data_IF_378544759602
#
_entry.id   IF_378544759602
#
_cell.length_a   1.000
_cell.length_b   1.000
_cell.length_c   1.000
_cell.angle_alpha   90.00
_cell.angle_beta   90.00
_cell.angle_gamma   90.00
#
_symmetry.space_group_name_H-M   'P 1'
#
loop_
_entity.id
_entity.type
_entity.pdbx_description
1 polymer ?
#
# COMPACT_ATOMS: atom_id res chain seq x y z
N UNK A 1 -7.95 -24.55 -5.27
CA UNK A 1 -7.40 -23.85 -6.54
C UNK A 1 -6.27 -22.77 -5.92
N UNK A 2 -5.54 -22.17 -6.35
CA UNK A 2 -4.26 -21.21 -6.09
C UNK A 2 -4.61 -20.12 -7.32
N UNK A 3 -4.87 -18.94 -6.88
CA UNK A 3 -4.55 -17.73 -8.35
C UNK A 3 -3.04 -17.17 -7.90
N UNK A 4 -2.40 -17.23 -9.06
CA UNK A 4 -1.67 -15.66 -9.26
C UNK A 4 -1.96 -14.52 -10.03
N UNK A 5 -2.24 -13.61 -9.26
CA UNK A 5 -2.45 -12.20 -10.08
C UNK A 5 -0.91 -11.82 -10.31
N UNK A 6 0.04 -12.22 -10.74
CA UNK A 6 1.16 -11.51 -12.03
C UNK A 6 1.32 -10.52 -11.78
N UNK A 7 0.69 -9.61 -10.15
CA UNK A 7 1.06 -8.17 -10.31
C UNK A 7 -0.15 -7.41 -11.02
N UNK A 8 -1.40 -7.99 -11.20
CA UNK A 8 -2.75 -7.47 -11.01
C UNK A 8 -3.27 -6.95 -10.75
N UNK A 9 -3.89 -5.90 -10.63
CA UNK A 9 -4.72 -5.73 -9.66
C UNK A 9 -6.58 -6.23 -10.29
N UNK A 10 -6.58 -6.55 -10.87
CA UNK A 10 -7.78 -7.00 -11.74
C UNK A 10 -8.61 -7.91 -11.27
N UNK A 11 -9.63 -7.95 -11.02
CA UNK A 11 -10.53 -9.22 -10.63
C UNK A 11 -10.41 -10.15 -11.42
N UNK A 12 -10.21 -11.27 -11.14
CA UNK A 12 -10.11 -13.09 -11.44
C UNK A 12 -11.72 -13.28 -11.24
N UNK A 13 -12.28 -13.10 -12.34
CA UNK A 13 -13.78 -13.78 -12.95
C UNK A 13 -13.52 -15.01 -13.32
N UNK A 14 -14.88 -16.17 -13.08
CA UNK A 14 -14.87 -17.74 -13.46
C UNK A 14 -16.17 -18.01 -13.51
N UNK A 15 -16.60 -19.09 -13.34
CA UNK A 15 -17.70 -19.80 -13.23
C UNK A 15 -17.85 -20.88 -12.19
N UNK A 16 -18.57 -21.27 -11.10
CA UNK A 16 -18.25 -22.25 -11.05
C UNK A 16 -19.80 -23.11 -11.54
N UNK A 17 -19.90 -24.20 -11.93
CA UNK A 17 -20.28 -25.42 -13.03
C UNK A 17 -21.03 -26.29 -11.88
N UNK A 18 -22.41 -26.55 -11.89
CA UNK A 18 -22.61 -27.43 -11.36
C UNK A 18 -23.39 -28.24 -12.07
N UNK A 19 -23.96 -29.63 -11.69
CA UNK A 19 -24.98 -30.17 -12.90
C UNK A 19 -25.95 -29.65 -13.42
N UNK A 20 -26.69 -28.91 -12.44
CA UNK A 20 -27.94 -28.06 -13.29
C UNK A 20 -27.79 -26.37 -12.57
N UNK A 21 -26.83 -25.99 -12.57
CA UNK A 21 -26.46 -24.30 -12.74
C UNK A 21 -25.30 -23.32 -12.92
N UNK A 22 -25.52 -22.61 -12.88
CA UNK A 22 -23.99 -21.93 -13.15
C UNK A 22 -23.84 -20.63 -12.10
N UNK A 23 -22.97 -20.62 -11.32
CA UNK A 23 -22.63 -19.08 -10.56
C UNK A 23 -21.12 -18.56 -11.10
N UNK A 24 -21.40 -17.43 -11.38
CA UNK A 24 -20.29 -16.46 -11.61
C UNK A 24 -19.39 -15.90 -10.04
N UNK A 25 -18.36 -15.71 -9.94
CA UNK A 25 -17.33 -16.00 -8.94
C UNK A 25 -16.49 -15.04 -9.15
N UNK A 26 -16.19 -14.23 -8.34
CA UNK A 26 -15.17 -12.86 -8.80
C UNK A 26 -14.42 -12.92 -7.41
N UNK A 27 -13.23 -13.07 -7.81
CA UNK A 27 -11.86 -13.03 -6.65
C UNK A 27 -11.20 -11.81 -7.10
N UNK A 28 -11.44 -10.28 -5.93
CA UNK A 28 -10.65 -9.50 -6.13
C UNK A 28 -8.93 -9.56 -5.40
N UNK A 29 -7.96 -9.74 -5.95
CA UNK A 29 -6.89 -9.63 -5.36
C UNK A 29 -6.87 -7.86 -3.77
N UNK A 30 -6.63 -8.53 -2.84
CA UNK A 30 -6.38 -7.50 -1.84
C UNK A 30 -4.71 -7.04 -2.12
N UNK A 31 -4.40 -6.09 -2.51
CA UNK A 31 -3.03 -5.32 -2.56
C UNK A 31 -2.13 -5.79 -1.40
N UNK A 32 -2.26 -5.68 -0.41
CA UNK A 32 -1.14 -6.33 0.04
C UNK A 32 -0.75 -8.13 -0.02
N UNK A 33 -1.48 -9.18 -0.71
CA UNK A 33 -1.38 -10.59 -1.15
C UNK A 33 -0.11 -10.09 -2.43
N UNK A 34 -0.40 -8.66 -3.44
CA UNK A 34 0.63 -8.45 -4.07
C UNK A 34 1.84 -7.80 -3.64
N UNK A 35 2.26 -8.21 -2.36
CA UNK A 35 3.58 -7.32 -1.84
C UNK A 35 3.93 -8.05 -0.76
N UNK A 36 5.22 -7.90 -1.33
CA UNK A 36 6.43 -8.77 0.24
C UNK A 36 7.26 -7.56 1.16
N UNK A 37 7.16 -7.46 2.38
CA UNK A 37 7.94 -6.28 3.11
C UNK A 37 8.78 -6.71 3.19
N UNK A 38 9.90 -5.50 2.75
CA UNK A 38 10.99 -5.45 2.77
C UNK A 38 11.66 -4.50 4.08
N UNK A 39 12.72 -5.07 4.52
CA UNK A 39 13.39 -4.15 5.52
C UNK A 39 14.61 -3.00 4.93
N UNK A 40 14.89 -2.48 4.61
CA UNK A 40 15.70 -1.07 4.44
C UNK A 40 16.05 -0.14 5.80
N UNK A 41 17.17 0.67 5.32
CA UNK A 41 17.56 1.67 5.73
C UNK A 41 16.85 3.03 5.78
N UNK A 42 16.66 4.15 6.01
CA UNK A 42 16.33 5.48 6.42
C UNK A 42 16.94 6.04 5.27
N UNK A 43 18.79 5.63 5.02
CA UNK A 43 18.99 6.13 3.74
C UNK A 43 18.77 5.27 2.15
N UNK A 44 18.60 4.53 2.54
CA UNK A 44 18.98 3.31 1.20
C UNK A 44 16.90 3.85 0.65
N UNK A 45 16.07 3.93 1.52
CA UNK A 45 14.78 4.47 1.21
C UNK A 45 14.59 6.09 0.12
N UNK A 46 15.57 6.76 1.17
CA UNK A 46 15.56 7.85 0.31
C UNK A 46 16.02 8.07 -0.86
N UNK A 47 17.46 7.23 -0.53
CA UNK A 47 17.93 7.11 -2.35
C UNK A 47 17.01 6.56 -3.56
N UNK A 48 16.16 5.60 -2.82
CA UNK A 48 15.21 4.71 -4.24
C UNK A 48 14.46 6.07 -4.28
N UNK A 49 13.64 6.63 -3.16
CA UNK A 49 12.89 7.32 -3.53
C UNK A 49 12.86 8.38 -4.20
N UNK A 50 14.41 9.20 -4.50
CA UNK A 50 14.67 10.24 -5.09
C UNK A 50 14.74 9.64 -6.42
N UNK A 51 14.79 8.22 -6.96
CA UNK A 51 14.58 8.04 -8.32
C UNK A 51 13.37 7.25 -8.92
N UNK A 52 12.45 7.57 -7.88
CA UNK A 52 11.18 7.41 -8.32
C UNK A 52 10.18 8.11 -7.89
N UNK A 53 10.89 9.77 -7.96
CA UNK A 53 9.88 11.06 -8.00
C UNK A 53 9.21 11.28 -9.54
N UNK A 54 8.24 12.04 -9.38
CA UNK A 54 7.65 12.57 -10.53
C UNK A 54 6.18 11.33 -10.75
N UNK A 55 6.73 10.77 -12.11
CA UNK A 55 6.02 9.74 -13.01
C UNK A 55 5.27 8.66 -11.99
N UNK A 56 6.66 8.24 -11.14
CA UNK A 56 6.52 7.29 -10.32
C UNK A 56 5.89 7.47 -8.92
N UNK A 57 5.55 8.83 -8.95
CA UNK A 57 4.67 9.06 -7.47
C UNK A 57 3.13 9.20 -7.92
N UNK A 58 2.38 8.90 -6.40
CA UNK A 58 1.09 8.89 -6.43
C UNK A 58 1.38 9.70 -5.13
N UNK A 59 0.29 10.44 -4.43
CA UNK A 59 -0.22 11.29 -3.45
C UNK A 59 -1.62 11.87 -2.87
N UNK A 60 -2.12 11.69 -2.15
CA UNK A 60 -3.11 12.13 -1.15
C UNK A 60 -2.37 12.88 0.38
N UNK A 61 -3.69 14.01 0.30
CA UNK A 61 -3.67 14.71 1.42
C UNK A 61 -5.26 14.05 2.17
N UNK A 62 -5.32 13.09 3.52
CA UNK A 62 -5.95 12.67 4.65
C UNK A 62 -6.63 13.32 5.29
N UNK A 63 -7.70 13.56 5.97
CA UNK A 63 -8.11 13.97 7.56
C UNK A 63 -7.72 12.87 8.29
N UNK A 64 -6.77 12.86 9.57
CA UNK A 64 -6.40 11.54 10.49
C UNK A 64 -6.83 11.49 11.32
N UNK A 65 -7.84 10.70 11.68
CA UNK A 65 -8.50 10.33 12.77
C UNK A 65 -7.78 10.34 13.86
N UNK A 66 -8.55 11.19 15.24
CA UNK A 66 -7.32 11.41 16.42
C UNK A 66 -6.96 10.34 16.95
N UNK A 67 -7.49 9.37 16.71
CA UNK A 67 -7.34 7.74 17.42
C UNK A 67 -6.06 7.13 16.25
N UNK A 68 -6.00 7.52 15.38
CA UNK A 68 -4.74 7.10 14.55
C UNK A 68 -3.21 8.32 13.88
N UNK A 69 -3.09 9.01 14.99
CA UNK A 69 -1.81 9.62 15.33
C UNK A 69 -1.04 9.48 15.77
N UNK A 70 -0.63 8.59 16.65
CA UNK A 70 0.34 7.98 17.16
C UNK A 70 0.76 7.35 16.26
N UNK A 71 2.50 7.31 15.90
CA UNK A 71 3.29 6.59 15.33
C UNK A 71 3.06 5.09 15.47
N UNK A 72 2.50 4.01 16.93
CA UNK A 72 2.62 2.73 16.72
C UNK A 72 1.18 2.15 16.08
N UNK A 73 0.04 3.24 16.46
CA UNK A 73 -1.29 2.84 15.62
C UNK A 73 -1.05 3.23 14.02
N UNK A 74 -0.51 4.20 13.47
CA UNK A 74 -0.05 4.33 12.07
C UNK A 74 0.63 2.97 11.18
N UNK A 75 1.62 2.67 12.22
CA UNK A 75 2.36 1.59 11.98
C UNK A 75 1.55 0.43 11.94
N UNK A 76 0.89 0.01 12.81
CA UNK A 76 -0.09 -1.10 13.32
C UNK A 76 -1.30 -1.09 12.14
N UNK A 77 -1.85 0.41 11.54
CA UNK A 77 -3.00 0.21 10.48
C UNK A 77 -2.23 -0.28 9.36
N UNK A 78 -1.06 0.10 8.92
CA UNK A 78 -0.38 0.23 7.74
C UNK A 78 -0.11 -1.07 7.33
N UNK A 79 0.62 -1.78 7.97
CA UNK A 79 1.19 -2.53 7.83
C UNK A 79 -0.09 -4.26 8.15
N UNK A 80 -1.20 -3.74 8.97
CA UNK A 80 -1.93 -4.42 8.64
C UNK A 80 -2.99 -4.19 7.27
N UNK A 81 -3.05 -3.20 6.89
CA UNK A 81 -3.89 -3.12 5.51
C UNK A 81 -3.20 -3.37 4.10
N UNK A 82 -1.72 -3.09 4.38
CA UNK A 82 -0.97 -3.50 3.35
C UNK A 82 0.08 -4.16 3.77
N UNK A 83 0.88 -5.46 3.51
CA UNK A 83 1.95 -6.48 4.10
C UNK A 83 3.25 -5.70 3.58
N UNK A 84 3.53 -4.34 4.41
CA UNK A 84 4.55 -3.39 3.90
C UNK A 84 5.55 -3.37 5.40
N UNK A 85 6.91 -3.60 4.86
CA UNK A 85 8.03 -3.69 6.20
C UNK A 85 8.15 -2.57 6.75
N UNK A 86 8.17 -2.15 7.78
CA UNK A 86 8.40 -0.83 8.52
C UNK A 86 10.28 -0.24 8.28
N UNK A 87 10.05 0.79 8.05
CA UNK A 87 11.73 1.84 7.62
C UNK A 87 11.73 2.42 8.79
N UNK A 88 12.68 2.04 9.74
CA UNK A 88 13.33 3.10 10.65
C UNK A 88 13.09 4.93 9.96
N UNK A 89 13.13 5.57 10.85
CA UNK A 89 12.88 6.79 10.94
C UNK A 89 12.91 7.57 12.10
N UNK A 90 14.16 8.75 12.27
CA UNK A 90 14.26 9.61 12.93
C UNK A 90 13.48 10.96 13.37
N UNK A 91 12.25 10.54 12.39
CA UNK A 91 11.56 11.74 12.48
C UNK A 91 10.33 11.27 13.09
N UNK A 92 9.91 11.90 13.95
CA UNK A 92 8.11 11.41 14.56
C UNK A 92 7.16 11.35 13.67
N UNK A 93 7.02 12.60 12.87
CA UNK A 93 5.98 12.57 12.06
C UNK A 93 6.06 11.91 10.79
N UNK A 94 7.15 11.32 10.35
CA UNK A 94 7.43 10.89 9.40
C UNK A 94 7.40 9.35 9.51
N UNK A 95 6.56 8.46 8.89
CA UNK A 95 6.69 6.70 8.75
C UNK A 95 6.79 6.39 7.65
N UNK A 96 7.67 5.52 7.48
CA UNK A 96 7.82 5.13 5.75
C UNK A 96 7.77 3.43 5.92
N UNK A 97 7.62 2.87 4.64
CA UNK A 97 7.40 1.60 4.55
C UNK A 97 7.50 0.93 3.58
N UNK A 98 7.83 -0.11 3.39
CA UNK A 98 8.55 -0.30 2.04
C UNK A 98 8.16 -1.86 1.84
N UNK A 99 8.18 -2.53 0.38
CA UNK A 99 7.49 -3.88 0.13
C UNK A 99 8.10 -3.86 -1.24
N UNK A 100 8.18 -5.03 -2.28
CA UNK A 100 8.26 -5.52 -3.69
C UNK A 100 7.22 -6.26 -3.44
N UNK A 101 6.69 -5.97 -5.07
CA UNK A 101 5.90 -6.72 -5.60
C UNK A 101 6.15 -8.14 -5.63
N UNK A 102 5.04 -9.00 -5.10
CA UNK A 102 5.21 -10.56 -5.19
C UNK A 102 5.76 -10.99 -6.65
N UNK A 103 5.74 -10.77 -7.94
CA UNK A 103 5.66 -11.19 -9.47
C UNK A 103 6.69 -10.97 -9.98
N UNK A 104 6.99 -9.05 -9.74
CA UNK A 104 8.44 -8.79 -10.90
C UNK A 104 9.15 -7.70 -10.14
N UNK A 105 9.29 -7.66 -8.74
CA UNK A 105 9.94 -7.65 -7.55
C UNK A 105 9.57 -6.02 -7.36
N UNK A 106 9.19 -5.10 -8.36
CA UNK A 106 9.20 -3.30 -8.23
C UNK A 106 9.03 -3.31 -6.77
N UNK A 107 10.07 -2.37 -6.86
CA UNK A 107 9.83 -1.58 -5.34
C UNK A 107 8.62 -0.28 -5.47
N UNK A 108 7.96 -0.94 -3.83
CA UNK A 108 7.17 0.07 -3.73
C UNK A 108 7.51 0.92 -2.25
N UNK A 109 7.72 1.94 -2.38
CA UNK A 109 7.75 2.80 -0.83
C UNK A 109 6.51 4.28 -0.73
N UNK A 110 5.50 3.64 0.61
CA UNK A 110 4.49 4.36 1.07
C UNK A 110 5.45 5.11 2.21
N UNK A 111 5.30 6.70 2.22
CA UNK A 111 5.34 8.02 3.22
C UNK A 111 4.23 7.80 3.68
N UNK A 112 4.01 8.09 5.03
CA UNK A 112 2.70 8.72 5.53
C UNK A 112 3.21 9.82 6.64
N UNK A 113 3.55 11.22 6.36
CA UNK A 113 3.87 12.59 6.91
C UNK A 113 2.65 13.00 7.42
N UNK A 114 2.54 12.89 9.06
CA UNK A 114 1.54 13.94 9.86
C UNK A 114 1.95 15.40 9.73
N UNK A 115 0.95 16.29 9.16
CA UNK A 115 0.95 17.49 9.44
C UNK A 115 0.32 18.19 10.55
N UNK A 116 0.21 19.25 10.63
CA UNK A 116 -0.26 20.51 11.39
C UNK A 116 -1.45 19.94 11.16
N UNK A 117 -3.06 20.23 11.87
CA UNK A 117 -3.87 20.49 11.64
C UNK A 117 -4.80 19.17 11.62
N UNK A 118 -4.07 17.66 12.33
CA UNK A 118 -4.67 16.54 12.11
C UNK A 118 -4.61 16.14 10.64
N UNK A 119 -3.83 16.32 9.76
CA UNK A 119 -4.00 16.15 8.54
C UNK A 119 -2.59 15.30 8.29
N UNK A 120 -2.42 14.31 7.32
CA UNK A 120 -1.37 13.53 6.68
C UNK A 120 -1.23 13.39 4.95
N UNK A 121 -0.17 13.82 4.55
CA UNK A 121 0.51 12.83 3.43
C UNK A 121 0.51 11.78 3.44
N UNK A 122 -0.21 10.88 2.66
CA UNK A 122 -0.08 9.63 2.14
C UNK A 122 0.64 9.81 1.02
N UNK A 123 2.08 9.13 0.87
CA UNK A 123 3.10 9.39 -0.50
C UNK A 123 3.22 7.92 -1.29
N UNK A 124 3.41 7.19 -2.45
CA UNK A 124 3.55 6.05 -2.77
C UNK A 124 4.16 6.03 -3.99
N UNK A 125 5.52 6.09 -3.83
CA UNK A 125 6.48 5.76 -4.91
C UNK A 125 6.81 4.25 -5.85
N UNK A 126 6.33 4.16 -6.96
CA UNK A 126 6.78 2.77 -6.93
C UNK A 126 6.56 2.87 -8.73
N UNK A 127 7.15 2.07 -9.89
CA UNK A 127 6.93 1.89 -10.99
C UNK A 127 5.83 1.10 -11.19
N UNK A 128 5.24 0.77 -10.85
CA UNK A 128 3.56 -0.26 -10.76
C UNK A 128 2.59 0.61 -10.16
N UNK A 129 2.34 2.04 -10.97
CA UNK A 129 1.63 3.03 -10.72
C UNK A 129 0.43 2.41 -10.70
N UNK A 130 0.13 1.95 -11.30
CA UNK A 130 -1.63 1.10 -11.01
C UNK A 130 -1.55 0.53 -9.62
N UNK A 131 -0.93 -0.54 -9.27
CA UNK A 131 -0.79 -1.07 -7.80
C UNK A 131 -0.88 -0.19 -6.65
N UNK A 132 0.43 0.94 -7.18
CA UNK A 132 0.55 2.28 -5.87
C UNK A 132 -0.64 2.67 -6.02
N UNK A 133 -1.64 3.07 -7.03
CA UNK A 133 -3.18 4.08 -6.91
C UNK A 133 -4.15 3.27 -6.10
N UNK A 134 -3.92 1.92 -6.63
CA UNK A 134 -5.08 0.95 -5.57
C UNK A 134 -4.66 1.20 -4.28
N UNK A 135 -2.95 0.77 -4.10
CA UNK A 135 -2.97 1.25 -2.32
C UNK A 135 -3.45 2.19 -2.04
N UNK A 136 -3.25 3.06 -2.80
CA UNK A 136 -3.31 4.75 -2.27
C UNK A 136 -4.55 4.99 -1.63
N UNK A 137 -5.49 4.57 -2.65
CA UNK A 137 -7.33 4.36 -2.43
C UNK A 137 -7.53 3.22 -1.34
N UNK A 138 -6.51 2.29 -0.96
CA UNK A 138 -7.33 1.15 0.49
C UNK A 138 -6.68 2.11 1.67
N UNK A 139 -5.25 2.53 1.59
CA UNK A 139 -4.66 3.20 2.94
C UNK A 139 -5.46 4.28 3.38
N UNK A 140 -6.23 5.29 2.37
CA UNK A 140 -7.01 6.14 2.59
C UNK A 140 -7.84 5.80 3.56
N UNK A 141 -8.89 5.25 3.58
CA UNK A 141 -9.77 5.12 4.73
C UNK A 141 -9.40 4.17 5.72
N UNK A 142 -8.36 4.06 5.88
CA UNK A 142 -7.21 3.16 6.74
C UNK A 142 -7.00 4.19 8.03
N UNK A 143 -6.80 5.31 7.38
CA UNK A 143 -6.00 6.94 8.11
C UNK A 143 -6.91 7.60 8.51
N UNK A 144 -7.73 7.78 7.53
CA UNK A 144 -8.51 8.93 7.44
C UNK A 144 -9.72 8.73 8.83
N UNK A 145 -10.55 10.27 8.80
CA UNK A 145 -11.55 10.09 9.67
C UNK A 145 -12.87 9.40 8.57
N UNK A 146 -13.33 8.51 9.45
CA UNK A 146 -14.42 7.92 8.72
C UNK A 146 -15.51 8.31 7.81
#
# INVERSE_FOLDING_TARGET
MGIDFCDSTQTASFQLCTKDDHFNVNIQPPVGELLLPVTMSEKDFKKEQGMLTGMNETSATIAVAPQNSTRLVIIERVVKAANLGVVPSGQDNIHRFAAKTVNSGSLMLVTVELKESSTAQLIINTEKTVIGSVLLRELKPVLSQG
#
